data_IF_747482441096
#
_entry.id   IF_747482441096
#
_cell.length_a   1.000
_cell.length_b   1.000
_cell.length_c   1.000
_cell.angle_alpha   90.00
_cell.angle_beta   90.00
_cell.angle_gamma   90.00
#
_symmetry.space_group_name_H-M   'P 1'
#
loop_
_entity.id
_entity.type
_entity.pdbx_description
1 polymer ?
#
# COMPACT_ATOMS: atom_id res chain seq x y z
N UNK A 1 -53.21 24.80 1.50
CA UNK A 1 -52.15 23.88 1.21
C UNK A 1 -51.40 24.89 1.34
N UNK A 2 -49.81 25.14 2.21
CA UNK A 2 -48.82 26.22 2.24
C UNK A 2 -47.99 25.43 0.61
N UNK A 3 -47.57 26.42 0.19
CA UNK A 3 -46.10 26.46 -0.60
C UNK A 3 -45.06 25.65 -0.64
N UNK A 4 -44.01 24.89 -0.53
CA UNK A 4 -43.27 23.81 -0.49
C UNK A 4 -41.98 24.73 -0.15
N UNK A 5 -42.28 26.09 -0.53
CA UNK A 5 -40.88 27.55 -0.80
C UNK A 5 -40.90 27.65 0.68
N UNK A 6 -42.42 27.85 1.47
CA UNK A 6 -41.83 28.52 2.60
C UNK A 6 -41.13 27.83 3.54
N UNK A 7 -40.98 26.65 3.49
CA UNK A 7 -40.97 25.66 4.95
C UNK A 7 -39.25 25.34 4.80
N UNK A 8 -38.60 25.71 4.10
CA UNK A 8 -37.47 25.36 3.81
C UNK A 8 -36.52 26.72 4.19
N UNK A 9 -37.08 27.68 3.66
CA UNK A 9 -36.14 28.64 3.81
C UNK A 9 -35.71 29.04 5.15
N UNK A 10 -35.63 28.73 6.43
CA UNK A 10 -34.67 29.20 7.64
C UNK A 10 -33.80 27.96 7.73
N UNK A 11 -33.36 26.79 6.87
CA UNK A 11 -32.26 26.04 7.15
C UNK A 11 -32.20 26.30 5.62
N UNK A 12 -31.93 26.91 4.51
CA UNK A 12 -30.81 27.29 4.12
C UNK A 12 -29.83 28.72 4.08
N UNK A 13 -30.45 29.39 5.14
CA UNK A 13 -29.91 30.89 6.22
C UNK A 13 -28.96 30.24 6.67
N UNK A 14 -28.76 28.87 7.55
CA UNK A 14 -27.81 28.81 8.77
C UNK A 14 -26.64 28.10 7.80
N UNK A 15 -25.55 28.45 8.72
CA UNK A 15 -24.20 27.79 7.81
C UNK A 15 -24.03 26.50 7.95
N UNK A 16 -24.95 25.33 8.55
CA UNK A 16 -24.46 23.99 9.25
C UNK A 16 -25.04 23.04 8.33
N UNK A 17 -25.63 23.13 7.18
CA UNK A 17 -25.59 22.75 5.83
C UNK A 17 -24.54 22.65 5.21
N UNK A 18 -24.00 23.70 4.92
CA UNK A 18 -22.87 24.07 4.14
C UNK A 18 -21.90 23.04 4.78
N UNK A 19 -21.54 23.43 6.00
CA UNK A 19 -20.13 22.89 7.28
C UNK A 19 -20.27 21.31 6.69
N UNK A 20 -21.57 21.01 7.08
CA UNK A 20 -22.19 19.15 6.71
C UNK A 20 -21.00 19.07 5.46
N UNK A 21 -22.02 19.57 4.47
CA UNK A 21 -21.48 19.23 3.51
C UNK A 21 -19.94 19.37 2.81
N UNK A 22 -19.04 20.45 3.16
CA UNK A 22 -17.83 20.77 3.03
C UNK A 22 -16.85 19.42 3.71
N UNK A 23 -17.75 19.22 5.21
CA UNK A 23 -16.72 18.56 6.08
C UNK A 23 -16.74 16.82 5.25
N UNK A 24 -18.42 16.48 4.44
CA UNK A 24 -18.41 15.23 3.86
C UNK A 24 -17.67 15.30 2.82
N UNK A 25 -17.58 16.41 1.52
CA UNK A 25 -16.16 16.68 0.66
C UNK A 25 -15.10 16.41 0.92
N UNK A 26 -14.64 16.85 1.90
CA UNK A 26 -13.12 17.19 2.41
C UNK A 26 -12.46 15.60 2.49
N UNK A 27 -13.32 14.81 3.78
CA UNK A 27 -13.32 13.23 3.87
C UNK A 27 -13.39 12.46 3.03
N UNK A 28 -14.37 12.88 1.95
CA UNK A 28 -14.58 11.83 0.84
C UNK A 28 -12.91 12.12 -0.08
N UNK A 29 -12.69 13.48 -0.18
CA UNK A 29 -11.39 13.63 -1.28
C UNK A 29 -10.34 12.97 -0.12
N UNK A 30 -9.76 13.03 0.67
CA UNK A 30 -8.91 12.62 2.13
C UNK A 30 -8.98 11.26 1.59
N UNK A 31 -9.49 10.42 1.70
CA UNK A 31 -10.08 8.75 1.38
C UNK A 31 -9.64 8.52 0.28
N UNK A 32 -10.17 9.60 -1.07
CA UNK A 32 -9.55 9.28 -2.30
C UNK A 32 -7.82 9.17 -2.59
N UNK A 33 -7.45 10.01 -1.78
CA UNK A 33 -6.12 10.13 -1.95
C UNK A 33 -5.42 9.37 -1.16
N UNK A 34 -5.54 8.81 -0.48
CA UNK A 34 -4.96 7.69 1.06
C UNK A 34 -5.13 5.97 0.07
N UNK A 35 -6.26 6.43 -0.48
CA UNK A 35 -6.07 5.18 -1.11
C UNK A 35 -5.89 5.15 -2.61
N UNK A 36 -5.58 6.29 -3.45
CA UNK A 36 -5.08 6.23 -4.60
C UNK A 36 -3.16 6.05 -4.32
N UNK A 37 -2.70 6.73 -3.61
CA UNK A 37 -1.49 6.97 -2.94
C UNK A 37 -1.24 5.45 -2.55
N UNK A 38 -1.72 4.92 -1.70
CA UNK A 38 -1.76 2.76 -1.84
C UNK A 38 -1.84 2.29 -2.83
N UNK A 39 -2.54 2.51 -3.77
CA UNK A 39 -2.89 1.99 -5.03
C UNK A 39 -1.19 1.71 -5.76
N UNK A 40 -1.15 3.36 -5.97
CA UNK A 40 0.40 3.49 -6.55
C UNK A 40 1.50 2.98 -6.00
N UNK A 41 1.68 2.34 -4.94
CA UNK A 41 2.64 1.48 -4.13
C UNK A 41 2.52 0.34 -4.37
N UNK A 42 1.22 -0.03 -4.42
CA UNK A 42 0.67 -2.17 -4.67
C UNK A 42 1.56 -1.99 -6.28
N UNK A 43 0.74 -1.25 -7.13
CA UNK A 43 1.19 -1.03 -8.70
C UNK A 43 2.35 -0.59 -8.92
N UNK A 44 3.40 -0.29 -8.34
CA UNK A 44 5.00 0.11 -8.65
C UNK A 44 5.51 -0.96 -8.79
N UNK A 45 6.50 -0.56 -9.99
CA UNK A 45 7.28 -1.60 -10.58
C UNK A 45 8.37 -2.42 -9.96
N UNK A 46 8.64 -1.87 -8.77
CA UNK A 46 9.59 -2.35 -7.51
C UNK A 46 8.67 -3.44 -6.53
N UNK A 47 7.48 -3.33 -6.50
CA UNK A 47 6.50 -4.40 -5.38
C UNK A 47 6.95 -5.24 -6.45
N UNK A 48 6.09 -5.05 -7.54
CA UNK A 48 6.19 -6.33 -8.34
C UNK A 48 7.29 -7.09 -8.90
N UNK A 49 8.19 -6.35 -8.62
CA UNK A 49 9.97 -6.77 -9.23
C UNK A 49 10.23 -7.90 -7.43
N UNK A 50 9.56 -7.76 -6.47
CA UNK A 50 10.11 -7.97 -5.02
C UNK A 50 8.80 -8.89 -4.70
N UNK A 51 7.35 -8.95 -5.07
CA UNK A 51 7.05 -9.78 -5.44
C UNK A 51 6.92 -11.41 -5.85
N UNK A 52 7.44 -10.96 -7.46
CA UNK A 52 8.22 -12.00 -8.05
C UNK A 52 9.22 -12.98 -7.71
N UNK A 53 10.71 -11.81 -7.00
CA UNK A 53 11.10 -12.72 -6.51
C UNK A 53 10.88 -13.52 -5.33
N UNK A 54 10.15 -12.84 -4.60
CA UNK A 54 9.81 -13.76 -3.35
C UNK A 54 9.01 -14.78 -4.08
N UNK A 55 7.91 -14.93 -5.12
CA UNK A 55 7.30 -16.13 -5.52
C UNK A 55 8.38 -17.25 -6.00
N UNK A 56 9.25 -16.87 -6.30
CA UNK A 56 10.75 -17.90 -7.38
C UNK A 56 11.71 -18.17 -6.08
N UNK A 57 11.67 -17.40 -5.40
CA UNK A 57 13.02 -17.85 -4.06
C UNK A 57 12.47 -18.94 -3.54
N UNK A 58 13.14 -20.33 -3.50
CA UNK A 58 13.21 -21.69 -2.73
C UNK A 58 13.16 -21.84 -1.44
N UNK A 59 13.40 -20.43 -0.75
CA UNK A 59 13.50 -20.39 0.96
C UNK A 59 12.17 -19.60 1.10
N UNK A 60 11.90 -18.83 0.43
CA UNK A 60 10.57 -18.20 0.49
C UNK A 60 9.18 -19.20 -0.03
N UNK A 61 9.77 -20.27 -0.68
CA UNK A 61 8.62 -21.08 -1.18
C UNK A 61 8.53 -22.08 0.15
N UNK A 62 9.64 -22.81 0.63
CA UNK A 62 9.51 -23.49 1.55
C UNK A 62 8.80 -22.74 3.17
N UNK A 63 8.84 -21.77 3.26
CA UNK A 63 8.23 -20.79 4.34
C UNK A 63 6.79 -20.73 4.14
N UNK A 64 6.23 -20.18 3.18
CA UNK A 64 5.02 -20.18 2.79
C UNK A 64 4.21 -20.90 1.57
N UNK A 65 4.58 -21.43 0.95
CA UNK A 65 4.34 -22.42 -0.12
C UNK A 65 4.17 -21.67 -1.19
N UNK A 66 3.64 -22.59 -2.36
CA UNK A 66 3.60 -21.88 -3.78
C UNK A 66 3.06 -21.24 -4.44
N UNK A 67 1.85 -20.46 -3.57
CA UNK A 67 0.97 -19.05 -4.12
C UNK A 67 1.27 -18.48 -3.20
N UNK A 68 2.53 -17.60 -3.36
CA UNK A 68 2.41 -16.07 -2.26
C UNK A 68 1.54 -15.26 -2.90
N UNK A 69 0.25 -14.69 -1.96
CA UNK A 69 -0.41 -13.48 -2.75
C UNK A 69 -0.88 -12.57 -1.43
N UNK A 70 -0.43 -11.20 -2.55
CA UNK A 70 -1.09 -9.84 -1.57
C UNK A 70 -2.33 -9.95 -1.84
N UNK A 71 -3.40 -9.15 -1.01
CA UNK A 71 -4.87 -8.99 -1.01
C UNK A 71 -4.98 -7.65 -0.03
N UNK A 72 -5.32 -6.36 -0.28
CA UNK A 72 -5.20 -5.40 0.49
C UNK A 72 -6.42 -5.39 1.50
N UNK A 73 -7.27 -6.03 0.70
CA UNK A 73 -8.41 -6.19 1.44
C UNK A 73 -8.20 -6.81 2.67
N UNK A 74 -7.89 -7.76 2.92
CA UNK A 74 -7.06 -9.22 4.03
C UNK A 74 -6.19 -8.57 4.84
N UNK A 75 -5.07 -8.06 4.04
CA UNK A 75 -3.70 -7.77 4.41
C UNK A 75 -3.08 -6.40 5.09
N UNK A 76 -4.18 -5.62 4.37
CA UNK A 76 -4.00 -4.26 4.67
C UNK A 76 -2.97 -3.66 3.41
N UNK A 77 -2.85 -2.09 3.60
CA UNK A 77 -2.11 -1.11 2.62
C UNK A 77 -0.47 -1.96 2.74
N UNK A 78 0.22 -1.35 1.79
CA UNK A 78 1.66 -1.04 1.41
C UNK A 78 1.89 0.14 2.19
N UNK A 79 2.31 -0.26 3.61
CA UNK A 79 3.05 0.87 3.94
C UNK A 79 4.77 1.32 3.06
N UNK A 80 4.94 2.27 4.21
CA UNK A 80 6.33 3.25 3.72
C UNK A 80 6.27 3.78 2.23
N UNK A 81 7.60 4.31 1.21
CA UNK A 81 7.46 5.29 0.34
C UNK A 81 8.34 4.38 -0.33
N UNK A 82 7.43 5.16 -1.74
CA UNK A 82 8.10 4.83 -3.31
C UNK A 82 8.63 5.82 -3.70
N UNK A 83 9.92 6.06 -4.41
CA UNK A 83 9.93 7.30 -5.19
C UNK A 83 10.95 7.30 -6.66
N UNK A 84 10.20 6.62 -6.96
CA UNK A 84 10.59 6.49 -8.80
C UNK A 84 11.59 7.41 -9.07
N UNK A 85 11.50 8.52 -8.77
CA UNK A 85 12.38 9.41 -9.97
C UNK A 85 13.50 10.38 -8.83
N UNK A 86 13.63 9.28 -7.35
CA UNK A 86 14.99 9.28 -6.48
C UNK A 86 15.44 7.92 -6.67
N UNK A 87 14.70 7.04 -7.20
CA UNK A 87 15.62 6.25 -7.29
C UNK A 87 15.57 5.05 -5.94
N UNK A 88 14.90 5.69 -5.04
CA UNK A 88 14.10 5.00 -3.60
C UNK A 88 12.99 4.23 -2.88
N UNK A 89 13.10 3.31 -2.64
CA UNK A 89 12.23 2.70 -2.10
C UNK A 89 12.56 2.32 -0.76
N UNK A 90 11.37 2.14 0.15
CA UNK A 90 10.83 1.38 1.21
C UNK A 90 9.73 0.94 1.58
N UNK A 91 9.37 -0.18 1.54
CA UNK A 91 8.21 -0.71 1.16
C UNK A 91 8.40 -1.79 2.70
N UNK A 92 7.01 -1.79 3.08
CA UNK A 92 6.03 -2.97 3.86
C UNK A 92 5.21 -3.46 3.65
N UNK A 93 4.75 -4.24 3.66
CA UNK A 93 3.10 -5.33 3.20
C UNK A 93 3.39 -6.61 3.93
N UNK A 94 2.17 -7.14 4.04
CA UNK A 94 1.94 -8.60 4.34
C UNK A 94 1.60 -9.48 3.28
N UNK A 95 2.42 -10.48 3.17
CA UNK A 95 1.54 -11.92 2.43
C UNK A 95 0.97 -12.84 2.89
N UNK A 96 0.18 -13.54 2.16
CA UNK A 96 -0.20 -14.82 2.73
C UNK A 96 0.11 -15.63 1.33
N UNK A 97 0.32 -16.87 2.07
CA UNK A 97 0.74 -18.32 1.44
C UNK A 97 0.02 -19.46 1.61
N UNK A 98 -0.41 -20.86 1.21
CA UNK A 98 -0.81 -21.56 0.97
C UNK A 98 -1.88 -22.36 2.10
N UNK A 99 -0.56 -22.05 3.19
CA UNK A 99 -0.92 -22.75 4.40
C UNK A 99 -1.41 -21.93 5.61
N UNK A 100 -2.25 -20.70 4.61
CA UNK A 100 -2.86 -19.68 5.65
C UNK A 100 -1.60 -18.41 6.47
N UNK A 101 -0.42 -19.31 6.31
CA UNK A 101 1.13 -18.09 6.87
C UNK A 101 1.50 -17.39 6.47
N UNK A 102 1.07 -16.10 7.14
CA UNK A 102 1.50 -14.69 6.78
C UNK A 102 2.42 -14.35 7.52
N UNK A 103 3.69 -14.07 6.33
CA UNK A 103 4.22 -13.13 6.40
C UNK A 103 4.66 -11.31 6.54
N UNK A 104 4.96 -11.01 7.02
CA UNK A 104 5.71 -9.19 6.53
C UNK A 104 7.14 -9.42 5.97
N UNK A 105 6.63 -8.68 4.91
CA UNK A 105 8.33 -8.57 3.81
C UNK A 105 8.42 -7.38 4.02
N UNK A 106 9.98 -6.50 4.34
CA UNK A 106 10.40 -5.27 4.30
C UNK A 106 11.23 -5.42 3.00
N UNK A 107 10.91 -4.05 1.90
CA UNK A 107 12.29 -4.09 1.39
C UNK A 107 12.40 -2.62 1.74
N UNK A 108 14.00 -2.39 1.54
CA UNK A 108 14.53 -1.27 1.29
C UNK A 108 15.41 -1.28 0.20
N UNK A 109 15.76 -0.60 -0.72
CA UNK A 109 16.71 -0.33 -1.65
C UNK A 109 16.74 0.98 -2.38
N UNK A 110 17.92 1.19 -2.83
CA UNK A 110 17.77 2.54 -4.33
C UNK A 110 18.50 2.45 -4.90
N UNK A 111 18.47 3.19 -6.15
CA UNK A 111 19.78 3.12 -7.16
C UNK A 111 20.74 4.31 -7.09
N UNK A 112 22.48 3.37 -6.49
CA UNK A 112 23.11 3.81 -6.19
C UNK A 112 24.02 4.67 -7.61
N UNK A 113 23.44 4.32 -8.93
CA UNK A 113 24.23 5.27 -9.92
C UNK A 113 22.75 5.78 -10.82
N UNK A 114 22.27 6.81 -10.80
CA UNK A 114 20.82 7.70 -11.09
C UNK A 114 21.32 6.69 -12.93
N UNK A 115 22.49 6.56 -13.52
CA UNK A 115 22.80 5.98 -15.30
C UNK A 115 22.58 5.05 -15.44
N UNK A 116 22.52 3.98 -14.10
CA UNK A 116 22.61 2.04 -14.21
C UNK A 116 21.15 2.16 -13.81
N UNK A 117 20.25 1.51 -14.56
CA UNK A 117 18.64 0.89 -13.81
C UNK A 117 18.97 0.18 -12.87
N UNK A 118 19.75 -0.22 -12.27
CA UNK A 118 20.43 -1.64 -11.19
C UNK A 118 19.87 -0.36 -10.16
N UNK A 119 19.31 -1.40 -9.52
CA UNK A 119 18.66 -1.51 -8.16
C UNK A 119 19.57 -2.44 -6.70
N UNK A 120 19.65 -1.47 -5.82
CA UNK A 120 20.61 -2.74 -4.31
C UNK A 120 19.29 -2.44 -3.59
N UNK A 121 19.59 -3.53 -3.02
CA UNK A 121 18.67 -3.90 -1.95
C UNK A 121 19.56 -3.66 -0.95
N UNK A 122 19.06 -2.73 0.30
CA UNK A 122 19.97 -2.52 1.82
C UNK A 122 19.29 -3.47 2.33
N UNK A 123 17.94 -3.75 2.59
CA UNK A 123 17.10 -4.69 3.18
C UNK A 123 16.27 -5.61 2.17
N UNK A 124 16.33 -6.74 2.49
CA UNK A 124 15.34 -7.27 1.55
C UNK A 124 14.88 -8.76 2.61
N UNK A 125 14.19 -8.58 3.19
CA UNK A 125 13.05 -9.87 4.74
C UNK A 125 11.89 -10.30 4.04
N UNK A 126 11.76 -11.62 4.81
CA UNK A 126 10.49 -12.03 4.74
C UNK A 126 10.07 -12.33 5.83
N UNK A 127 9.35 -11.91 6.47
CA UNK A 127 9.44 -12.22 8.27
C UNK A 127 8.10 -13.46 8.52
N UNK A 128 8.00 -14.58 8.66
CA UNK A 128 6.54 -15.47 9.82
C UNK A 128 6.89 -15.81 10.93
N UNK A 129 6.39 -14.76 11.97
CA UNK A 129 6.13 -15.39 13.41
C UNK A 129 7.84 -14.80 13.79
N UNK A 130 8.20 -15.75 14.18
CA UNK A 130 9.69 -15.70 14.70
C UNK A 130 10.33 -15.24 13.95
N UNK A 131 10.28 -16.25 13.02
CA UNK A 131 11.39 -16.59 11.58
C UNK A 131 12.02 -15.64 10.61
N UNK A 132 12.50 -14.78 10.68
CA UNK A 132 13.16 -14.27 9.76
C UNK A 132 14.31 -14.60 8.47
N UNK A 133 13.52 -14.18 7.56
CA UNK A 133 14.74 -14.52 6.04
C UNK A 133 14.84 -13.66 5.45
N UNK A 134 16.34 -13.85 5.33
CA UNK A 134 17.10 -12.27 4.61
C UNK A 134 16.82 -13.05 3.10
N UNK A 135 16.52 -12.20 1.76
CA UNK A 135 16.32 -12.32 0.56
C UNK A 135 17.73 -11.59 -0.23
N UNK A 136 18.51 -11.01 0.60
CA UNK A 136 19.52 -9.92 -0.44
C UNK A 136 20.43 -10.50 -0.83
N UNK A 137 20.89 -10.54 -1.86
CA UNK A 137 21.34 -10.69 -2.71
C UNK A 137 22.75 -10.51 -2.06
N UNK A 138 24.12 -11.24 -1.59
CA UNK A 138 25.17 -10.90 -1.07
C UNK A 138 26.38 -10.17 -2.44
#
# INVERSE_FOLDING_TARGET
MPPLRQTLRPYLRSPVPYLLLSTAALGFWYSTIVQSINSQKAHSGIFKAVMFYIRRDPRALSLLGANIKYDPETLGDVKGTVTMHRGTADLKWAVEGDNGVRANVHYRGARRTPQEDIWESDIFTVQTGDTTLSLKDE
#
